data_IF_957688887920
#
_entry.id   IF_957688887920
#
_cell.length_a   1.000
_cell.length_b   1.000
_cell.length_c   1.000
_cell.angle_alpha   90.00
_cell.angle_beta   90.00
_cell.angle_gamma   90.00
#
_symmetry.space_group_name_H-M   'P 1'
#
loop_
_entity.id
_entity.type
_entity.pdbx_description
1 polymer ?
#
# COMPACT_ATOMS: atom_id res chain seq x y z
N UNK A 1 -27.99 25.43 -59.96
CA UNK A 1 -27.18 26.12 -58.21
C UNK A 1 -28.40 26.53 -57.31
N UNK A 2 -28.25 25.72 -56.65
CA UNK A 2 -28.68 26.15 -55.62
C UNK A 2 -28.18 26.12 -54.63
N UNK A 3 -28.47 27.57 -53.38
CA UNK A 3 -27.29 27.95 -52.65
C UNK A 3 -28.35 27.49 -51.73
N UNK A 4 -28.18 26.62 -50.98
CA UNK A 4 -29.17 25.78 -49.65
C UNK A 4 -28.48 27.33 -48.57
N UNK A 5 -29.18 28.05 -48.22
CA UNK A 5 -28.98 29.49 -47.33
C UNK A 5 -29.64 28.18 -45.90
N UNK A 6 -28.23 27.78 -45.28
CA UNK A 6 -28.35 27.06 -43.75
C UNK A 6 -29.42 28.32 -43.00
N UNK A 7 -29.96 28.08 -42.08
CA UNK A 7 -30.52 28.95 -41.27
C UNK A 7 -29.84 29.40 -39.92
N UNK A 8 -30.23 30.81 -39.81
CA UNK A 8 -29.05 31.12 -38.44
C UNK A 8 -29.84 30.22 -37.34
N UNK A 9 -31.04 29.90 -37.63
CA UNK A 9 -31.04 28.52 -36.40
C UNK A 9 -29.95 27.55 -36.22
N UNK A 10 -29.78 27.00 -37.29
CA UNK A 10 -29.22 25.55 -37.48
C UNK A 10 -27.50 26.13 -37.42
N UNK A 11 -27.05 27.22 -38.10
CA UNK A 11 -25.51 28.25 -37.54
C UNK A 11 -25.41 27.76 -36.01
N UNK A 12 -26.62 28.82 -35.23
CA UNK A 12 -26.74 28.60 -33.49
C UNK A 12 -26.20 27.44 -33.12
N UNK A 13 -27.04 25.86 -33.54
CA UNK A 13 -27.23 24.82 -33.10
C UNK A 13 -25.60 24.45 -33.56
N UNK A 14 -25.27 24.62 -34.59
CA UNK A 14 -24.37 23.64 -35.27
C UNK A 14 -22.98 24.45 -34.05
N UNK A 15 -23.09 25.58 -33.78
CA UNK A 15 -22.33 26.63 -32.66
C UNK A 15 -22.04 26.20 -31.40
N UNK A 16 -23.10 25.65 -30.68
CA UNK A 16 -23.45 25.04 -29.95
C UNK A 16 -22.76 23.62 -29.59
N UNK A 17 -23.39 23.18 -30.15
CA UNK A 17 -22.33 21.69 -30.46
C UNK A 17 -21.36 21.20 -30.50
N UNK A 18 -20.60 22.19 -31.41
CA UNK A 18 -19.21 22.57 -31.30
C UNK A 18 -18.56 22.94 -30.10
N UNK A 19 -18.99 24.05 -29.32
CA UNK A 19 -18.60 24.45 -28.10
C UNK A 19 -18.73 23.19 -27.01
N UNK A 20 -19.95 22.44 -26.81
CA UNK A 20 -20.01 21.35 -25.98
C UNK A 20 -18.97 20.32 -26.56
N UNK A 21 -18.87 19.97 -27.27
CA UNK A 21 -17.37 18.58 -28.49
C UNK A 21 -16.37 19.40 -27.53
N UNK A 22 -16.41 20.79 -27.97
CA UNK A 22 -14.48 21.28 -27.64
C UNK A 22 -14.92 21.25 -25.92
N UNK A 23 -15.39 21.88 -25.32
CA UNK A 23 -15.62 21.34 -23.39
C UNK A 23 -15.60 19.97 -22.77
N UNK A 24 -15.78 19.09 -24.18
CA UNK A 24 -16.05 17.61 -23.72
C UNK A 24 -14.48 17.06 -23.70
N UNK A 25 -13.75 18.02 -24.93
CA UNK A 25 -12.19 17.39 -25.14
C UNK A 25 -10.99 17.96 -24.53
N UNK A 26 -11.76 18.99 -23.50
CA UNK A 26 -10.84 19.92 -23.05
C UNK A 26 -11.44 18.86 -21.56
N UNK A 27 -12.47 18.83 -20.95
CA UNK A 27 -12.71 18.12 -20.05
C UNK A 27 -12.00 16.49 -20.09
N UNK A 28 -12.25 15.82 -21.04
CA UNK A 28 -11.48 14.98 -21.37
C UNK A 28 -9.69 14.70 -21.24
N UNK A 29 -9.09 16.01 -21.66
CA UNK A 29 -7.75 16.08 -22.14
C UNK A 29 -7.27 17.10 -20.36
N UNK A 30 -8.19 17.57 -19.86
CA UNK A 30 -7.96 17.63 -18.30
C UNK A 30 -8.05 16.41 -17.73
N UNK A 31 -8.80 15.35 -17.62
CA UNK A 31 -9.08 14.06 -16.93
C UNK A 31 -8.31 13.32 -17.40
N UNK A 32 -7.45 13.59 -18.56
CA UNK A 32 -6.43 12.66 -18.89
C UNK A 32 -5.34 13.38 -18.62
N UNK A 33 -4.80 14.40 -18.00
CA UNK A 33 -3.41 15.02 -17.45
C UNK A 33 -3.54 14.64 -16.15
N UNK A 34 -5.15 14.94 -15.18
CA UNK A 34 -5.03 14.33 -13.53
C UNK A 34 -5.28 13.00 -13.42
N UNK A 35 -4.87 11.46 -14.89
CA UNK A 35 -5.04 10.67 -14.55
C UNK A 35 -3.38 10.08 -14.28
N UNK A 36 -2.52 10.99 -13.97
CA UNK A 36 -1.72 10.80 -13.03
C UNK A 36 -0.28 9.93 -13.85
N UNK A 37 -0.59 9.00 -14.65
CA UNK A 37 0.38 8.45 -14.95
C UNK A 37 1.77 8.91 -14.80
N UNK A 38 2.60 9.65 -14.14
CA UNK A 38 3.79 10.46 -14.67
C UNK A 38 5.05 9.28 -15.09
N UNK A 39 5.28 9.80 -16.16
CA UNK A 39 6.67 9.14 -16.74
C UNK A 39 7.75 8.95 -15.72
N UNK A 40 8.27 7.61 -15.31
CA UNK A 40 9.25 7.38 -14.51
C UNK A 40 10.43 8.11 -15.35
N UNK A 41 11.12 9.19 -13.89
CA UNK A 41 12.73 9.96 -15.08
C UNK A 41 13.41 9.37 -14.29
N UNK A 42 14.38 9.23 -15.15
CA UNK A 42 15.70 8.38 -14.45
C UNK A 42 16.16 8.75 -12.90
N UNK A 43 16.09 10.28 -12.83
CA UNK A 43 16.49 10.43 -11.42
C UNK A 43 15.56 9.98 -10.73
N UNK A 44 14.18 9.83 -10.79
CA UNK A 44 13.78 8.90 -9.38
C UNK A 44 14.00 7.15 -9.43
N UNK A 45 14.27 6.43 -10.42
CA UNK A 45 15.08 5.57 -10.58
C UNK A 45 16.67 5.49 -9.53
N UNK A 46 17.69 6.41 -10.32
CA UNK A 46 18.95 6.83 -9.82
C UNK A 46 18.54 7.03 -8.09
N UNK A 47 17.79 7.80 -7.39
CA UNK A 47 17.28 7.95 -5.98
C UNK A 47 16.79 6.28 -5.67
N UNK A 48 15.67 5.88 -5.89
CA UNK A 48 15.41 4.30 -5.52
C UNK A 48 16.59 3.57 -5.67
N UNK A 49 17.12 3.10 -6.74
CA UNK A 49 18.77 2.43 -6.52
C UNK A 49 19.87 3.05 -5.17
N UNK A 50 19.90 4.18 -5.39
CA UNK A 50 20.68 4.64 -4.41
C UNK A 50 19.91 4.47 -2.91
N UNK A 51 19.03 4.79 -2.34
CA UNK A 51 18.35 4.47 -1.36
C UNK A 51 18.40 2.78 -0.81
N UNK A 52 17.72 2.12 -1.97
CA UNK A 52 17.60 0.82 -1.23
C UNK A 52 19.05 -0.27 -1.30
N UNK A 53 20.20 0.48 -1.89
CA UNK A 53 21.68 0.02 -1.85
C UNK A 53 21.99 0.18 -0.81
N UNK A 54 22.06 1.81 -0.19
CA UNK A 54 22.29 1.93 0.97
C UNK A 54 21.40 1.36 1.86
N UNK A 55 20.09 0.78 2.33
CA UNK A 55 19.19 -0.01 3.18
C UNK A 55 20.09 -1.36 3.55
N UNK A 56 20.57 -1.95 2.10
CA UNK A 56 20.51 -2.74 2.30
C UNK A 56 22.08 -3.29 3.10
N UNK A 57 23.03 -2.31 2.56
CA UNK A 57 24.34 -2.53 2.80
C UNK A 57 24.68 -2.13 4.53
N UNK A 58 23.55 -1.60 5.33
CA UNK A 58 23.26 -0.71 6.41
C UNK A 58 22.66 -2.47 7.78
N UNK A 59 23.69 -2.45 8.38
CA UNK A 59 23.56 -4.51 9.19
C UNK A 59 22.70 -3.70 10.34
N UNK A 60 21.88 -3.72 9.97
CA UNK A 60 19.98 -3.13 10.85
C UNK A 60 19.91 -4.62 12.01
N UNK A 61 19.96 -5.65 12.04
CA UNK A 61 20.26 -6.54 12.97
C UNK A 61 21.26 -5.69 14.33
N UNK A 62 22.60 -5.69 13.57
CA UNK A 62 23.52 -5.25 14.47
C UNK A 62 23.52 -3.99 15.61
N UNK A 63 22.65 -3.17 14.57
CA UNK A 63 21.86 -1.49 15.07
C UNK A 63 20.98 -1.88 15.67
N UNK A 64 20.11 -2.50 15.78
CA UNK A 64 19.02 -3.36 16.74
C UNK A 64 19.38 -4.13 18.19
N UNK A 65 20.50 -4.63 18.23
CA UNK A 65 21.10 -5.72 18.86
C UNK A 65 19.93 -6.85 19.07
N UNK A 66 19.15 -7.06 17.88
CA UNK A 66 17.81 -7.84 18.06
C UNK A 66 17.90 -8.19 16.37
N UNK A 67 17.61 -10.19 16.13
CA UNK A 67 17.15 -10.68 15.35
C UNK A 67 15.78 -10.42 14.63
N UNK A 68 15.69 -10.18 13.54
CA UNK A 68 14.74 -10.02 12.98
C UNK A 68 13.45 -11.51 12.68
N UNK A 69 12.99 -12.12 13.98
CA UNK A 69 12.20 -13.34 14.31
C UNK A 69 11.40 -13.56 12.71
N UNK A 70 11.15 -12.94 12.19
CA UNK A 70 10.15 -13.44 10.86
C UNK A 70 10.99 -14.45 10.08
N UNK A 71 12.54 -13.03 9.81
CA UNK A 71 13.94 -13.58 8.60
C UNK A 71 14.17 -14.88 9.44
N UNK A 72 14.53 -14.97 10.42
CA UNK A 72 15.33 -16.14 11.73
C UNK A 72 14.63 -17.37 11.50
N UNK A 73 13.47 -17.28 11.46
CA UNK A 73 12.25 -18.17 11.25
C UNK A 73 12.32 -18.74 9.55
N UNK A 74 11.98 -17.67 8.75
CA UNK A 74 12.56 -18.17 7.33
C UNK A 74 14.01 -19.26 6.66
N UNK A 75 14.72 -18.36 7.44
CA UNK A 75 16.34 -18.75 7.51
C UNK A 75 16.16 -20.03 7.88
N UNK A 76 15.48 -20.69 9.13
CA UNK A 76 15.42 -21.47 9.93
C UNK A 76 14.78 -22.78 9.07
N UNK A 77 13.82 -22.28 8.55
CA UNK A 77 12.72 -23.04 8.17
C UNK A 77 12.93 -23.65 6.73
N UNK A 78 13.69 -22.61 5.26
CA UNK A 78 14.23 -23.55 4.54
C UNK A 78 15.43 -23.97 4.50
N UNK A 79 16.19 -23.74 5.57
CA UNK A 79 17.53 -24.55 5.41
C UNK A 79 17.07 -25.77 6.37
N UNK A 80 16.11 -26.11 7.32
CA UNK A 80 15.75 -27.44 7.76
C UNK A 80 14.20 -27.96 8.20
N UNK A 81 13.86 -27.06 7.63
CA UNK A 81 12.15 -27.30 7.41
C UNK A 81 11.64 -28.27 6.43
N UNK A 82 10.92 -29.13 6.56
CA UNK A 82 10.30 -29.89 5.83
C UNK A 82 9.46 -28.57 4.62
N UNK A 83 9.20 -28.47 3.69
CA UNK A 83 8.66 -28.16 2.44
C UNK A 83 6.82 -28.19 2.95
N UNK A 84 6.10 -27.21 2.94
CA UNK A 84 4.82 -27.01 3.52
C UNK A 84 3.87 -28.29 2.15
N UNK A 85 4.55 -28.13 1.14
CA UNK A 85 3.53 -28.77 -0.44
C UNK A 85 4.03 -30.05 -0.22
N UNK A 86 4.89 -30.41 0.92
CA UNK A 86 5.55 -32.06 0.42
C UNK A 86 3.90 -32.59 1.66
N UNK A 87 3.64 -32.25 2.43
CA UNK A 87 2.66 -32.97 3.36
C UNK A 87 0.99 -31.97 3.19
N UNK A 88 1.19 -30.89 2.39
CA UNK A 88 -0.25 -30.62 2.27
C UNK A 88 -0.69 -30.78 0.83
N UNK A 89 -2.06 -31.69 1.04
CA UNK A 89 -3.29 -32.04 -0.35
C UNK A 89 -3.74 -30.62 -1.00
N UNK A 90 -2.78 -31.15 -2.23
CA UNK A 90 -3.33 -29.43 -3.23
C UNK A 90 -4.31 -30.03 -4.01
N UNK A 91 -5.66 -30.32 -3.56
CA UNK A 91 -6.80 -31.06 -3.26
C UNK A 91 -7.68 -30.02 -4.68
N UNK A 92 -7.63 -28.91 -3.79
CA UNK A 92 -8.54 -27.35 -4.29
C UNK A 92 -8.09 -26.48 -5.48
N UNK A 93 -8.03 -25.16 -5.45
CA UNK A 93 -7.86 -24.39 -6.21
C UNK A 93 -7.75 -23.53 -5.42
N UNK A 94 -8.01 -22.98 -4.63
CA UNK A 94 -8.19 -22.00 -3.48
C UNK A 94 -6.77 -22.59 -2.40
N UNK A 95 -6.22 -24.06 -2.10
CA UNK A 95 -5.50 -24.51 -1.70
C UNK A 95 -4.08 -23.84 -2.36
N UNK A 96 -4.20 -23.25 -3.24
CA UNK A 96 -2.67 -22.96 -3.64
C UNK A 96 -2.78 -21.13 -3.29
N UNK A 97 -3.82 -20.46 -3.19
CA UNK A 97 -3.94 -19.14 -2.44
C UNK A 97 -3.57 -19.47 -1.02
N UNK A 98 -3.83 -20.25 -0.19
CA UNK A 98 -3.94 -20.59 1.08
C UNK A 98 -2.77 -20.61 1.90
N UNK A 99 -1.72 -22.00 0.90
CA UNK A 99 -0.66 -21.90 1.01
C UNK A 99 0.55 -21.60 0.28
N UNK A 100 0.11 -20.28 0.29
CA UNK A 100 0.81 -19.52 -0.56
C UNK A 100 1.91 -19.64 -2.14
N UNK A 101 1.54 -20.79 -2.56
CA UNK A 101 2.62 -21.69 -3.45
C UNK A 101 4.09 -21.31 -3.94
N UNK A 102 3.63 -19.82 -4.68
CA UNK A 102 4.81 -19.85 -5.29
C UNK A 102 6.06 -19.21 -4.42
N UNK A 103 5.52 -18.64 -3.24
CA UNK A 103 6.78 -18.60 -2.20
C UNK A 103 7.11 -19.86 -1.54
N UNK A 104 6.39 -20.77 -1.34
CA UNK A 104 7.30 -22.11 -1.22
C UNK A 104 7.92 -22.98 -2.26
N UNK A 105 7.47 -22.76 -3.54
CA UNK A 105 8.40 -23.13 -4.69
C UNK A 105 9.27 -22.11 -4.89
N UNK A 106 9.30 -20.93 -5.23
CA UNK A 106 10.44 -20.06 -5.79
C UNK A 106 11.48 -19.94 -4.63
N UNK A 107 11.38 -19.84 -3.31
CA UNK A 107 12.45 -19.43 -2.58
C UNK A 107 13.01 -21.18 -2.35
N UNK A 108 12.92 -22.55 -2.38
CA UNK A 108 13.59 -23.40 -2.15
C UNK A 108 14.17 -23.68 -4.00
N UNK A 109 13.52 -23.26 -4.60
CA UNK A 109 13.95 -23.29 -6.03
C UNK A 109 15.43 -22.46 -6.05
N UNK A 110 15.61 -21.23 -5.86
CA UNK A 110 16.63 -20.46 -5.42
C UNK A 110 17.95 -20.89 -4.62
N UNK A 111 17.22 -21.54 -3.98
CA UNK A 111 18.37 -22.03 -2.87
C UNK A 111 18.78 -23.33 -3.30
N UNK A 112 17.94 -24.46 -3.79
CA UNK A 112 18.64 -25.97 -3.90
C UNK A 112 18.61 -25.82 -5.08
N UNK A 113 18.02 -25.48 -6.09
CA UNK A 113 18.77 -25.08 -7.39
C UNK A 113 19.44 -24.27 -8.71
N UNK A 114 19.58 -23.40 -7.85
CA UNK A 114 20.77 -22.74 -8.41
C UNK A 114 21.60 -22.20 -7.35
N UNK A 115 21.80 -23.02 -6.12
CA UNK A 115 22.71 -22.47 -5.34
C UNK A 115 22.97 -21.22 -4.50
N UNK A 116 22.01 -20.79 -4.38
CA UNK A 116 22.01 -19.46 -4.25
C UNK A 116 21.57 -18.93 -2.25
N UNK A 117 23.03 -18.69 -1.56
CA UNK A 117 22.76 -18.61 -0.34
C UNK A 117 21.31 -18.06 0.24
N UNK A 118 20.69 -18.23 1.00
CA UNK A 118 19.23 -17.97 1.77
C UNK A 118 19.05 -16.18 2.23
N UNK A 119 20.57 -15.65 2.49
CA UNK A 119 21.01 -14.91 3.16
C UNK A 119 20.80 -13.70 1.60
N UNK A 120 21.04 -13.81 0.63
CA UNK A 120 20.94 -13.14 -0.84
C UNK A 120 19.80 -12.91 -1.17
N UNK A 121 18.86 -14.28 -1.18
CA UNK A 121 17.49 -13.86 -1.29
C UNK A 121 16.73 -12.97 -0.54
N UNK A 122 17.34 -13.56 0.79
CA UNK A 122 16.07 -12.25 1.58
C UNK A 122 16.84 -10.76 0.97
N UNK A 123 18.07 -10.68 1.50
CA UNK A 123 18.59 -9.15 0.97
C UNK A 123 18.13 -8.47 -0.22
N UNK A 124 17.70 -9.50 -1.54
CA UNK A 124 17.27 -9.37 -2.91
C UNK A 124 16.20 -8.52 -2.47
N UNK A 125 15.33 -9.63 -1.51
CA UNK A 125 13.87 -9.25 -1.34
C UNK A 125 13.62 -7.24 -0.69
N UNK A 126 14.65 -7.24 0.11
CA UNK A 126 14.77 -6.40 0.60
C UNK A 126 15.25 -5.12 -0.22
N UNK A 127 15.85 -5.08 -0.42
CA UNK A 127 16.02 -4.38 -1.86
C UNK A 127 15.29 -4.17 -2.64
N UNK A 128 14.44 -4.85 -3.55
CA UNK A 128 13.29 -4.75 -4.06
C UNK A 128 12.20 -4.07 -3.59
N UNK A 129 12.14 -4.29 -2.02
CA UNK A 129 11.03 -3.70 -1.53
C UNK A 129 11.46 -1.90 -0.85
N UNK A 130 12.65 -1.83 -0.92
CA UNK A 130 13.06 -0.71 -0.60
C UNK A 130 12.81 0.35 -1.84
N UNK A 131 13.74 -0.43 -2.66
CA UNK A 131 13.07 0.27 -4.49
C UNK A 131 12.12 0.68 -4.57
N UNK A 132 11.28 -0.47 -4.99
CA UNK A 132 10.01 -0.04 -5.12
C UNK A 132 9.22 1.11 -4.57
N UNK A 133 9.07 0.96 -3.62
CA UNK A 133 8.71 2.10 -2.14
C UNK A 133 9.10 3.42 -2.11
N UNK A 134 10.37 3.87 -2.59
CA UNK A 134 11.36 4.46 -3.09
C UNK A 134 10.78 5.44 -4.14
N UNK A 135 10.91 4.10 -5.47
CA UNK A 135 10.36 4.71 -7.05
C UNK A 135 8.85 5.32 -7.21
N UNK A 136 8.26 4.61 -6.04
CA UNK A 136 6.85 5.03 -5.82
C UNK A 136 6.79 6.06 -5.39
N UNK A 137 7.26 6.49 -4.50
CA UNK A 137 7.20 8.04 -3.78
C UNK A 137 8.11 9.64 -4.71
N UNK A 138 8.67 8.81 -4.92
CA UNK A 138 9.45 9.68 -6.11
C UNK A 138 8.84 10.22 -7.42
N UNK A 139 8.15 9.32 -7.94
CA UNK A 139 6.92 9.07 -9.15
C UNK A 139 5.92 10.00 -8.94
N UNK A 140 5.50 9.92 -7.42
CA UNK A 140 4.21 10.37 -7.42
C UNK A 140 4.27 11.67 -6.62
N UNK A 141 4.96 12.47 -5.92
CA UNK A 141 5.17 13.20 -4.99
C UNK A 141 6.52 14.01 -5.59
N UNK A 142 6.86 14.98 -4.54
CA UNK A 142 8.11 15.30 -4.48
C UNK A 142 9.22 14.39 -4.03
N UNK A 143 10.67 14.59 -4.99
CA UNK A 143 11.81 14.25 -4.40
C UNK A 143 12.23 14.11 -3.19
N UNK A 144 11.52 15.23 -2.28
CA UNK A 144 12.55 15.44 -0.97
C UNK A 144 11.26 14.35 -0.05
N UNK A 145 9.89 13.86 -0.38
CA UNK A 145 9.34 13.57 -0.18
C UNK A 145 10.03 11.90 0.25
N UNK A 146 10.68 10.96 -0.49
CA UNK A 146 11.43 9.99 -0.18
C UNK A 146 11.87 10.14 1.55
N UNK A 147 13.06 11.45 1.92
CA UNK A 147 13.24 10.88 3.22
C UNK A 147 12.11 11.02 4.33
N UNK A 148 11.14 10.65 3.99
CA UNK A 148 10.60 10.69 4.62
C UNK A 148 10.09 8.85 5.06
N UNK A 149 10.19 8.49 3.98
CA UNK A 149 10.72 6.60 4.26
C UNK A 149 11.71 6.23 4.92
N UNK A 150 12.47 7.05 5.34
CA UNK A 150 13.86 6.84 6.55
C UNK A 150 13.11 6.41 7.62
N UNK A 151 12.37 5.59 7.94
CA UNK A 151 11.38 5.41 8.80
C UNK A 151 11.44 3.74 9.38
N UNK A 152 11.29 3.51 10.90
CA UNK A 152 11.76 2.24 11.18
C UNK A 152 10.62 0.96 10.52
N UNK A 153 9.18 1.71 10.15
CA UNK A 153 8.11 0.97 9.31
C UNK A 153 8.36 -0.36 8.10
N UNK A 154 9.42 1.17 7.34
CA UNK A 154 9.75 0.54 6.15
C UNK A 154 11.10 -0.96 6.20
N UNK A 155 11.98 0.06 7.27
CA UNK A 155 13.01 -1.35 7.57
C UNK A 155 12.17 -3.02 8.32
N UNK A 156 11.19 -2.93 8.90
CA UNK A 156 10.74 -3.95 9.58
C UNK A 156 9.97 -4.80 8.62
N UNK A 157 8.99 -3.60 7.51
CA UNK A 157 8.51 -4.58 6.94
C UNK A 157 9.36 -5.32 5.94
N UNK A 158 10.56 -4.46 5.08
CA UNK A 158 11.61 -5.22 4.37
C UNK A 158 12.49 -6.34 4.63
N UNK A 159 12.96 -6.29 6.05
CA UNK A 159 13.49 -7.16 6.82
C UNK A 159 13.18 -8.34 7.08
N UNK A 160 12.07 -7.98 7.86
CA UNK A 160 11.58 -8.87 8.86
C UNK A 160 10.36 -9.77 8.07
N UNK A 161 9.33 -9.12 7.48
CA UNK A 161 8.18 -9.30 6.95
C UNK A 161 8.14 -9.03 5.47
N UNK A 162 9.19 -10.13 5.21
CA UNK A 162 9.74 -9.92 3.43
C UNK A 162 8.83 -11.21 2.65
N UNK A 163 7.85 -11.77 2.98
CA UNK A 163 6.95 -12.45 1.87
C UNK A 163 5.84 -11.61 2.13
N UNK A 164 5.24 -10.81 3.24
CA UNK A 164 4.35 -9.37 2.61
C UNK A 164 4.39 -8.05 1.87
N UNK A 165 6.10 -7.99 2.23
CA UNK A 165 6.57 -6.78 1.28
C UNK A 165 6.80 -7.06 -0.49
N UNK A 166 7.13 -8.25 -0.62
CA UNK A 166 7.52 -8.49 -1.78
C UNK A 166 5.92 -8.42 -2.32
N UNK A 167 4.97 -9.58 -1.95
CA UNK A 167 3.66 -9.10 -2.27
C UNK A 167 2.51 -7.89 -2.25
N UNK A 168 3.22 -6.82 -1.56
CA UNK A 168 2.74 -5.82 -1.94
C UNK A 168 3.45 -4.99 -2.73
N UNK A 169 4.86 -5.51 -3.47
CA UNK A 169 5.41 -4.68 -4.83
C UNK A 169 4.97 -5.18 -5.46
N UNK A 170 4.67 -6.60 -5.68
CA UNK A 170 3.91 -7.24 -7.01
C UNK A 170 2.69 -5.74 -7.39
N UNK A 171 1.69 -5.86 -5.99
CA UNK A 171 0.38 -4.95 -6.57
C UNK A 171 0.88 -3.24 -6.90
N UNK A 172 1.91 -2.65 -6.49
CA UNK A 172 2.49 -1.77 -5.83
C UNK A 172 3.14 -1.55 -7.57
N UNK A 173 3.87 -1.95 -8.36
CA UNK A 173 4.16 -2.37 -9.57
C UNK A 173 3.23 -2.36 -10.54
N UNK A 174 1.98 -3.37 -9.95
CA UNK A 174 0.60 -3.37 -11.04
C UNK A 174 0.40 -1.96 -11.40
N UNK A 175 -0.15 -1.16 -10.08
CA UNK A 175 -0.34 0.45 -10.13
C UNK A 175 0.12 1.12 -10.66
N UNK A 176 1.79 0.75 -11.01
CA UNK A 176 2.52 1.62 -11.73
C UNK A 176 2.69 1.39 -13.55
N UNK A 177 2.52 0.50 -13.24
CA UNK A 177 2.11 0.20 -14.58
C UNK A 177 1.66 0.67 -16.18
N UNK A 178 1.95 1.56 -17.10
CA UNK A 178 1.54 1.83 -18.16
C UNK A 178 0.18 1.02 -18.76
N UNK A 179 -0.81 1.78 -19.01
CA UNK A 179 -1.92 0.88 -19.58
C UNK A 179 -1.71 -0.09 -20.97
N UNK A 180 -0.75 0.21 -21.56
CA UNK A 180 -0.28 -0.54 -22.70
C UNK A 180 -0.09 -1.83 -21.88
N UNK A 181 1.21 -2.01 -20.92
CA UNK A 181 0.92 -3.40 -19.88
C UNK A 181 -0.03 -3.52 -19.03
N UNK A 182 -1.26 -3.48 -19.66
CA UNK A 182 -2.39 -4.04 -18.48
C UNK A 182 -2.62 -5.54 -18.29
N UNK A 183 -2.11 -6.26 -19.15
CA UNK A 183 -2.19 -7.45 -18.91
C UNK A 183 -0.88 -8.06 -18.01
N UNK A 184 0.48 -7.45 -17.95
CA UNK A 184 1.01 -7.48 -17.22
C UNK A 184 1.12 -6.93 -15.28
N UNK A 185 0.37 -6.02 -15.49
CA UNK A 185 -0.14 -5.62 -14.24
C UNK A 185 -1.34 -6.42 -13.85
N UNK A 186 -1.88 -6.76 -14.50
CA UNK A 186 -3.20 -7.91 -13.67
C UNK A 186 -2.54 -9.21 -13.80
N UNK A 187 -1.92 -9.79 -14.60
CA UNK A 187 -0.66 -10.87 -14.00
C UNK A 187 0.07 -10.56 -12.41
N UNK A 188 0.27 -9.73 -12.02
CA UNK A 188 1.28 -9.18 -10.86
C UNK A 188 -0.18 -9.29 -9.50
N UNK A 189 -1.44 -8.64 -10.27
CA UNK A 189 -2.43 -8.55 -9.36
C UNK A 189 -2.64 -9.98 -8.83
N UNK A 190 -2.96 -10.70 -9.88
CA UNK A 190 -3.36 -12.19 -9.62
C UNK A 190 -1.80 -13.34 -9.32
N UNK A 191 -0.94 -13.00 -8.98
CA UNK A 191 0.26 -13.46 -8.69
C UNK A 191 0.51 -13.41 -6.94
N UNK A 192 0.14 -11.93 -6.71
CA UNK A 192 0.47 -11.60 -5.00
C UNK A 192 -0.31 -12.34 -4.34
N UNK A 193 -1.27 -13.14 -4.55
CA UNK A 193 -1.82 -13.83 -3.47
C UNK A 193 -1.19 -15.31 -3.51
N UNK A 194 -0.34 -15.71 -4.35
CA UNK A 194 0.37 -17.02 -4.54
C UNK A 194 1.71 -16.68 -3.25
N UNK A 195 2.10 -15.19 -3.35
CA UNK A 195 3.25 -15.15 -2.49
C UNK A 195 2.44 -14.78 -0.83
N UNK A 196 1.90 -14.23 -1.15
CA UNK A 196 1.16 -13.68 0.53
C UNK A 196 -0.69 -13.74 0.55
N UNK A 197 -0.99 -14.47 1.07
CA UNK A 197 -2.68 -14.42 0.98
C UNK A 197 -3.85 -13.10 1.47
N UNK A 198 -2.26 -11.95 1.96
CA UNK A 198 -3.59 -11.01 2.80
C UNK A 198 -3.14 -10.35 1.81
N UNK A 199 -2.74 -10.20 0.39
CA UNK A 199 -2.58 -9.32 -0.92
C UNK A 199 -4.09 -9.51 -1.65
N UNK A 200 -4.89 -9.88 -1.34
CA UNK A 200 -6.06 -10.36 -1.65
C UNK A 200 -6.99 -9.24 -1.14
N UNK A 201 -6.93 -8.87 -0.06
CA UNK A 201 -7.71 -7.43 0.48
C UNK A 201 -7.11 -5.93 0.26
N UNK A 202 -5.66 -5.97 0.08
CA UNK A 202 -5.23 -4.50 -1.06
C UNK A 202 -5.72 -5.07 -2.44
N UNK A 203 -5.93 -6.05 -2.90
CA UNK A 203 -6.60 -6.04 -4.50
C UNK A 203 -8.25 -6.03 -4.54
N UNK A 204 -8.48 -5.85 -3.29
CA UNK A 204 -10.25 -5.73 -3.53
C UNK A 204 -10.35 -4.03 -3.12
N UNK A 205 -9.27 -3.79 -1.93
CA UNK A 205 -9.75 -2.34 -1.82
C UNK A 205 -9.13 -1.48 -2.55
N UNK A 206 -8.30 -2.09 -3.35
CA UNK A 206 -7.28 -0.90 -4.53
C UNK A 206 -8.93 -1.20 -6.09
N UNK A 207 -9.33 -1.94 -6.54
CA UNK A 207 -10.67 -2.46 -6.75
C UNK A 207 -11.99 -1.80 -6.05
N UNK A 208 -12.24 -1.81 -5.00
CA UNK A 208 -13.49 -0.97 -4.63
C UNK A 208 -12.80 0.74 -4.34
N UNK A 209 -11.52 0.93 -4.51
CA UNK A 209 -11.09 2.59 -4.49
C UNK A 209 -11.53 3.25 -6.12
N UNK A 210 -10.60 2.26 -7.36
CA UNK A 210 -11.49 2.39 -8.33
C UNK A 210 -12.93 2.60 -8.75
N UNK A 211 -13.69 2.08 -8.21
CA UNK A 211 -15.20 1.87 -8.58
C UNK A 211 -15.59 2.77 -7.64
N UNK A 212 -15.44 3.35 -6.32
CA UNK A 212 -15.94 4.30 -5.53
C UNK A 212 -15.26 5.83 -6.21
N UNK A 213 -14.02 5.70 -7.08
CA UNK A 213 -13.72 6.86 -8.02
C UNK A 213 -14.60 7.30 -9.29
N UNK A 214 -14.90 5.90 -9.78
CA UNK A 214 -15.58 6.31 -11.06
C UNK A 214 -17.49 6.62 -10.48
N UNK A 215 -17.69 6.62 -9.27
CA UNK A 215 -19.19 6.45 -8.83
C UNK A 215 -19.21 7.95 -8.33
N UNK A 216 -18.27 8.16 -7.92
CA UNK A 216 -17.85 10.14 -7.47
C UNK A 216 -17.39 10.85 -8.58
N UNK A 217 -16.84 10.29 -9.96
CA UNK A 217 -16.86 10.98 -10.98
C UNK A 217 -18.06 11.32 -11.71
N UNK A 218 -19.08 10.18 -11.89
CA UNK A 218 -20.36 9.86 -12.45
C UNK A 218 -20.86 11.11 -11.65
N UNK A 219 -20.37 11.72 -10.53
CA UNK A 219 -21.88 12.70 -9.46
C UNK A 219 -23.02 11.66 -8.72
N UNK A 220 -23.13 10.47 -8.82
CA UNK A 220 -23.75 9.54 -7.97
C UNK A 220 -23.73 9.39 -6.66
N UNK A 221 -22.14 9.40 -5.96
CA UNK A 221 -22.20 10.51 -4.74
C UNK A 221 -21.93 11.64 -4.82
N UNK A 222 -21.96 12.46 -3.82
CA UNK A 222 -21.43 13.47 -3.33
C UNK A 222 -19.89 12.86 -2.42
N UNK A 223 -19.15 14.21 -1.89
CA UNK A 223 -18.20 13.65 -1.18
C UNK A 223 -18.00 13.54 0.30
N UNK A 224 -19.23 14.04 0.71
CA UNK A 224 -19.72 13.27 2.38
C UNK A 224 -19.41 11.74 2.07
N UNK A 225 -20.70 11.39 1.46
CA UNK A 225 -20.94 9.79 1.20
C UNK A 225 -19.43 9.13 1.08
N UNK A 226 -18.89 9.68 0.04
CA UNK A 226 -17.18 9.37 -0.21
C UNK A 226 -16.18 8.83 0.98
N UNK A 227 -16.22 10.02 1.84
CA UNK A 227 -15.54 9.54 3.21
C UNK A 227 -16.26 8.86 3.69
N UNK A 228 -17.39 9.07 3.83
CA UNK A 228 -18.72 8.02 5.23
C UNK A 228 -17.73 6.34 4.59
N UNK A 229 -18.28 5.98 3.61
CA UNK A 229 -17.65 4.70 2.66
C UNK A 229 -16.87 4.41 3.28
N UNK A 230 -15.51 5.39 2.92
CA UNK A 230 -13.92 5.03 3.32
C UNK A 230 -13.63 4.99 4.54
N UNK A 231 -13.97 6.07 5.59
CA UNK A 231 -14.51 5.63 7.21
C UNK A 231 -14.78 3.93 7.68
N UNK A 232 -15.99 4.25 6.60
CA UNK A 232 -16.94 2.90 7.06
C UNK A 232 -16.11 1.79 6.59
N UNK A 233 -15.37 1.78 5.40
CA UNK A 233 -14.40 0.49 4.95
C UNK A 233 -13.17 0.47 6.10
N UNK A 234 -12.88 1.10 6.61
CA UNK A 234 -11.34 0.93 7.52
C UNK A 234 -11.75 -0.03 8.73
N UNK A 235 -13.59 0.88 9.42
CA UNK A 235 -14.37 0.77 10.56
C UNK A 235 -14.51 -1.04 10.03
N UNK A 236 -15.14 -1.33 9.58
CA UNK A 236 -15.14 -2.93 8.88
C UNK A 236 -13.89 -3.84 8.65
N UNK A 237 -13.33 -3.12 8.44
CA UNK A 237 -11.90 -4.02 8.32
C UNK A 237 -11.27 -4.01 9.51
N UNK A 238 -11.32 -3.00 10.83
CA UNK A 238 -10.87 -3.05 12.26
C UNK A 238 -11.56 -3.95 12.78
N UNK A 239 -13.40 -3.84 12.43
CA UNK A 239 -13.63 -4.56 12.71
C UNK A 239 -13.72 -6.51 12.77
N UNK A 240 -13.24 -6.52 11.51
CA UNK A 240 -13.45 -8.27 10.76
C UNK A 240 -11.75 -8.40 11.33
N UNK A 241 -10.76 -7.94 11.75
CA UNK A 241 -9.60 -8.57 11.74
C UNK A 241 -9.08 -8.29 13.51
N UNK A 242 -10.17 -7.13 14.41
CA UNK A 242 -9.92 -7.73 15.34
C UNK A 242 -10.77 -8.29 16.30
N UNK A 243 -11.71 -7.48 16.69
CA UNK A 243 -12.49 -8.83 17.65
C UNK A 243 -13.26 -9.88 16.80
N UNK A 244 -13.69 -9.38 15.53
CA UNK A 244 -14.41 -11.09 14.57
C UNK A 244 -13.50 -12.09 14.32
N UNK A 245 -12.43 -11.86 14.09
CA UNK A 245 -11.27 -12.84 13.68
C UNK A 245 -11.10 -13.86 15.21
N UNK A 246 -10.75 -12.88 16.40
CA UNK A 246 -10.88 -13.29 17.48
C UNK A 246 -12.15 -14.19 17.80
N UNK A 247 -13.11 -13.63 17.41
CA UNK A 247 -14.36 -14.66 18.35
C UNK A 247 -14.34 -16.09 17.12
N UNK A 248 -14.04 -16.29 16.20
CA UNK A 248 -14.08 -16.96 15.17
C UNK A 248 -13.10 -17.97 15.55
N UNK A 249 -11.86 -17.29 15.88
CA UNK A 249 -10.73 -18.64 16.75
C UNK A 249 -11.30 -19.45 17.77
N UNK A 250 -11.58 -18.01 18.52
CA UNK A 250 -11.87 -18.86 19.88
C UNK A 250 -13.35 -19.89 19.81
N UNK A 251 -14.34 -19.85 18.82
CA UNK A 251 -15.31 -20.61 18.69
C UNK A 251 -14.55 -22.00 18.09
N UNK A 252 -13.61 -21.89 17.13
CA UNK A 252 -12.74 -22.93 16.64
C UNK A 252 -12.14 -23.64 17.44
N UNK A 253 -11.53 -23.03 18.86
CA UNK A 253 -10.92 -23.62 19.48
C UNK A 253 -9.51 -23.68 19.46
N UNK A 254 -9.06 -22.58 18.46
CA UNK A 254 -7.60 -22.17 18.37
C UNK A 254 -6.81 -21.53 18.88
N UNK A 255 -6.00 -22.00 19.47
CA UNK A 255 -4.91 -21.37 20.56
C UNK A 255 -4.28 -20.17 20.22
N UNK A 256 -4.50 -19.59 18.51
CA UNK A 256 -3.72 -18.35 18.46
C UNK A 256 -5.07 -16.86 18.60
N UNK A 257 -6.03 -17.47 19.11
CA UNK A 257 -7.03 -16.51 19.17
C UNK A 257 -6.49 -15.33 20.78
N UNK A 258 -5.90 -15.90 21.57
CA UNK A 258 -5.20 -15.26 22.90
C UNK A 258 -4.33 -14.92 22.02
N UNK A 259 -3.10 -14.62 20.90
CA UNK A 259 -2.04 -13.48 20.25
C UNK A 259 -3.11 -12.38 19.87
N UNK A 260 -4.44 -12.39 19.98
CA UNK A 260 -5.00 -11.15 18.70
C UNK A 260 -5.12 -10.06 20.06
N UNK A 261 -5.23 -10.63 21.23
CA UNK A 261 -5.65 -9.42 22.01
C UNK A 261 -4.37 -8.83 23.10
N UNK A 262 -3.76 -9.81 23.66
CA UNK A 262 -2.80 -9.14 24.21
C UNK A 262 -1.57 -8.32 23.69
N UNK A 263 -1.10 -8.83 22.58
CA UNK A 263 0.36 -8.08 21.67
C UNK A 263 0.31 -7.33 20.13
N UNK A 264 -1.29 -7.22 20.16
CA UNK A 264 -1.67 -6.60 18.85
C UNK A 264 -2.09 -5.47 18.74
N UNK A 265 -2.84 -4.88 19.90
CA UNK A 265 -3.16 -3.21 19.45
C UNK A 265 -1.60 -2.45 19.87
N UNK A 266 -1.51 -1.28 19.31
CA UNK A 266 -0.32 -0.40 19.03
C UNK A 266 -1.21 0.44 20.45
N UNK A 267 -0.08 0.99 21.27
CA UNK A 267 -0.97 1.75 22.62
C UNK A 267 -1.40 3.14 21.73
N UNK A 268 -1.66 3.68 22.62
CA UNK A 268 -2.22 4.68 22.01
C UNK A 268 -1.27 6.49 22.03
N UNK A 269 -0.46 6.03 22.78
CA UNK A 269 0.78 7.14 22.34
C UNK A 269 1.36 6.95 20.53
N UNK A 270 1.44 5.50 19.94
CA UNK A 270 1.84 5.28 18.84
C UNK A 270 1.09 5.72 18.12
N UNK A 271 -0.46 5.60 18.33
CA UNK A 271 -1.65 6.06 17.21
C UNK A 271 -1.99 7.18 17.16
N UNK A 272 -1.54 7.97 18.40
CA UNK A 272 -1.85 9.85 18.29
C UNK A 272 -1.56 10.57 16.72
N UNK A 273 -0.33 10.43 16.52
CA UNK A 273 -0.01 10.93 14.92
C UNK A 273 -0.64 10.07 13.95
N UNK A 274 -1.42 9.81 13.46
CA UNK A 274 -1.85 8.73 12.45
C UNK A 274 -3.91 9.16 13.02
N UNK A 275 -3.80 9.75 14.10
CA UNK A 275 -5.01 10.12 14.28
C UNK A 275 -5.11 11.70 13.86
N UNK A 276 -4.29 12.22 14.29
CA UNK A 276 -3.81 13.59 13.78
C UNK A 276 -4.00 13.98 12.25
N UNK A 277 -3.50 12.68 11.50
CA UNK A 277 -3.02 12.74 10.26
C UNK A 277 -4.73 12.59 9.55
N UNK A 278 -5.18 11.73 10.63
CA UNK A 278 -6.42 11.15 9.79
C UNK A 278 -7.47 12.39 10.22
N UNK A 279 -7.35 13.45 11.30
CA UNK A 279 -8.57 14.74 11.26
C UNK A 279 -7.58 15.78 10.37
N UNK A 280 -6.61 15.44 9.96
CA UNK A 280 -6.08 16.51 9.13
C UNK A 280 -6.67 16.09 7.66
N UNK A 281 -6.78 14.92 7.18
CA UNK A 281 -7.01 14.47 6.08
C UNK A 281 -8.98 14.32 5.61
N UNK A 282 -9.73 14.59 6.87
CA UNK A 282 -10.64 14.79 6.64
C UNK A 282 -11.20 16.32 6.47
N UNK A 283 -10.10 16.89 7.09
CA UNK A 283 -10.89 18.78 6.63
C UNK A 283 -10.43 19.45 5.33
N UNK A 284 -10.10 18.34 4.39
CA UNK A 284 -8.74 18.12 2.83
C UNK A 284 -10.59 19.17 2.41
N UNK A 285 -9.96 19.73 0.85
CA UNK A 285 -11.17 20.04 0.08
C UNK A 285 -11.35 18.95 -0.99
N UNK A 286 -12.44 18.93 -1.86
CA UNK A 286 -12.83 17.76 -2.51
C UNK A 286 -12.20 17.11 -3.21
N UNK A 287 -11.26 17.72 -4.07
CA UNK A 287 -9.92 17.40 -5.16
C UNK A 287 -8.83 16.36 -4.20
N UNK A 288 -9.21 16.56 -3.01
CA UNK A 288 -8.27 15.78 -2.03
C UNK A 288 -8.91 14.07 -2.42
N UNK A 289 -10.08 13.96 -2.20
CA UNK A 289 -10.81 13.05 -2.15
C UNK A 289 -10.86 12.31 -3.62
N UNK A 290 -10.19 12.71 -4.49
CA UNK A 290 -10.09 12.34 -5.96
C UNK A 290 -9.25 11.38 -6.06
N UNK A 291 -8.15 11.87 -5.50
CA UNK A 291 -6.63 11.13 -5.46
C UNK A 291 -6.68 9.99 -4.99
N UNK A 292 -6.52 8.76 -5.29
CA UNK A 292 -6.31 7.18 -5.22
C UNK A 292 -5.68 7.14 -3.97
N UNK A 293 -4.60 7.68 -3.69
CA UNK A 293 -3.22 7.68 -3.23
C UNK A 293 -4.28 8.36 -1.67
N UNK A 294 -5.05 9.40 -1.85
CA UNK A 294 -5.67 9.86 -0.36
C UNK A 294 -6.70 9.43 -0.04
N UNK A 295 -7.43 8.39 -1.03
CA UNK A 295 -9.03 7.58 -0.31
C UNK A 295 -8.10 6.30 0.01
N UNK A 296 -7.20 5.93 -0.35
CA UNK A 296 -6.61 4.57 0.38
C UNK A 296 -6.13 5.03 1.49
N UNK A 297 -5.47 6.03 2.01
CA UNK A 297 -4.72 6.77 3.32
C UNK A 297 -5.57 7.23 3.86
N UNK A 298 -7.03 6.77 3.58
CA UNK A 298 -7.83 7.70 4.78
C UNK A 298 -8.54 6.20 5.50
N UNK A 299 -8.78 5.20 4.36
CA UNK A 299 -8.93 3.79 4.49
C UNK A 299 -8.10 3.27 5.69
N UNK A 300 -6.45 3.33 5.33
CA UNK A 300 -5.69 3.02 6.24
C UNK A 300 -6.01 3.68 7.89
N UNK A 301 -5.82 4.95 7.78
CA UNK A 301 -5.82 5.52 8.74
C UNK A 301 -7.11 5.57 9.72
N UNK A 302 -8.37 5.37 9.15
CA UNK A 302 -9.41 5.23 9.73
C UNK A 302 -9.47 3.53 9.97
N UNK A 303 -8.96 2.53 9.96
CA UNK A 303 -8.79 1.14 10.21
C UNK A 303 -7.40 1.29 12.07
N UNK A 304 -6.33 1.96 11.44
CA UNK A 304 -5.44 2.18 12.32
C UNK A 304 -6.46 2.74 13.22
N UNK A 305 -6.78 3.58 13.46
CA UNK A 305 -7.57 4.46 14.58
C UNK A 305 -8.95 3.79 15.28
N UNK A 306 -9.38 2.91 14.48
CA UNK A 306 -10.47 2.11 15.12
C UNK A 306 -9.65 0.57 15.70
N UNK A 307 -8.98 0.23 14.97
CA UNK A 307 -8.39 -0.63 16.21
C UNK A 307 -7.82 -0.32 17.66
N UNK A 308 -7.42 0.94 17.70
CA UNK A 308 -7.47 1.00 19.38
C UNK A 308 -8.75 0.34 20.07
N UNK A 309 -10.13 0.54 19.69
CA UNK A 309 -11.11 0.14 19.88
C UNK A 309 -11.12 -1.93 20.25
N UNK A 310 -11.18 -2.03 18.62
CA UNK A 310 -10.96 -3.15 18.17
C UNK A 310 -10.19 -4.61 18.69
N UNK A 311 -8.97 -3.60 18.95
CA UNK A 311 -7.66 -4.32 19.03
C UNK A 311 -7.43 -5.28 17.56
N UNK A 312 -6.10 -5.25 17.55
CA UNK A 312 -5.45 -6.00 15.86
C UNK A 312 -3.81 -5.28 15.54
N UNK A 313 -3.67 -6.17 14.57
CA UNK A 313 -2.12 -5.65 13.70
C UNK A 313 -2.69 -4.34 13.44
N UNK A 314 -2.05 -3.03 13.65
CA UNK A 314 -2.10 -2.05 13.01
C UNK A 314 -0.99 -1.80 12.28
N UNK A 315 -0.18 -2.22 12.58
CA UNK A 315 1.48 -1.78 12.43
C UNK A 315 2.07 -2.49 10.48
N UNK A 316 1.41 -3.52 10.59
CA UNK A 316 1.56 -4.35 9.09
C UNK A 316 1.18 -3.42 7.96
N UNK A 317 -0.10 -2.99 7.95
CA UNK A 317 -1.15 -1.84 7.64
C UNK A 317 -0.44 -0.84 6.78
N UNK A 318 -0.09 -0.14 8.34
CA UNK A 318 0.28 1.19 8.55
C UNK A 318 2.01 0.79 7.43
N UNK A 319 2.91 -0.35 7.73
CA UNK A 319 3.94 -0.23 6.96
C UNK A 319 3.74 -0.47 5.54
N UNK A 320 3.06 -1.24 4.93
CA UNK A 320 2.92 -1.67 3.72
C UNK A 320 2.40 -0.18 3.46
N UNK A 321 1.02 0.68 3.77
CA UNK A 321 0.52 1.61 3.59
C UNK A 321 1.66 3.22 3.31
N UNK A 322 2.72 3.06 3.93
CA UNK A 322 3.85 3.81 4.57
C UNK A 322 4.24 4.72 3.15
N UNK A 323 4.11 4.22 1.56
CA UNK A 323 4.71 4.74 0.64
C UNK A 323 3.31 5.59 -0.14
N UNK A 324 2.16 4.87 0.13
CA UNK A 324 0.73 5.72 -0.07
C UNK A 324 0.63 6.97 0.97
N UNK A 325 0.82 7.14 2.18
CA UNK A 325 1.18 7.63 3.14
C UNK A 325 1.41 9.14 2.70
N UNK A 326 2.84 8.35 2.23
CA UNK A 326 3.58 9.83 2.38
C UNK A 326 3.13 10.48 0.52
N UNK A 327 2.96 9.21 -0.12
CA UNK A 327 2.23 10.53 -1.21
C UNK A 327 0.76 11.60 -0.75
N UNK A 328 0.05 10.50 0.00
CA UNK A 328 -0.95 11.74 0.82
C UNK A 328 -0.51 12.88 1.25
N UNK A 329 0.62 12.60 2.19
CA UNK A 329 0.66 13.84 3.19
C UNK A 329 1.16 14.90 1.82
N UNK A 330 1.77 15.06 1.23
CA UNK A 330 2.41 15.68 0.18
C UNK A 330 1.23 16.21 -1.27
N UNK A 331 -0.23 15.37 -0.99
CA UNK A 331 -1.05 16.21 -1.42
C UNK A 331 -2.34 17.43 -0.73
N UNK A 332 -2.04 17.35 0.43
CA UNK A 332 -2.33 18.26 1.53
C UNK A 332 -2.27 19.18 1.08
N UNK A 333 -2.92 20.22 1.21
CA UNK A 333 -2.74 21.83 0.84
C UNK A 333 -1.72 22.29 1.86
N UNK A 334 -0.65 23.43 1.33
CA UNK A 334 0.58 23.67 1.82
C UNK A 334 0.95 23.83 3.11
N UNK A 335 -0.65 24.18 3.82
CA UNK A 335 0.14 24.57 5.51
C UNK A 335 -0.64 23.45 6.42
N UNK A 336 -1.14 22.60 5.72
CA UNK A 336 -1.42 21.47 6.24
C UNK A 336 -0.12 20.41 6.12
N UNK A 337 0.37 20.37 5.16
CA UNK A 337 1.14 19.57 4.75
C UNK A 337 2.50 19.95 5.62
N UNK A 338 2.63 21.18 5.81
CA UNK A 338 4.14 21.63 6.21
C UNK A 338 3.58 21.02 7.63
N UNK A 339 2.39 21.26 8.49
CA UNK A 339 2.23 20.79 9.96
C UNK A 339 2.17 19.08 9.92
N UNK A 340 1.52 18.87 8.86
CA UNK A 340 1.63 17.11 9.44
C UNK A 340 2.94 16.60 8.93
N UNK A 341 3.86 17.51 7.86
CA UNK A 341 5.16 17.00 7.98
C UNK A 341 5.72 16.84 8.79
N UNK A 342 5.95 18.41 9.54
CA UNK A 342 6.68 18.55 10.73
C UNK A 342 6.46 17.70 12.51
N UNK A 343 5.32 17.67 12.33
CA UNK A 343 4.58 16.43 13.31
C UNK A 343 5.29 14.90 12.82
N UNK A 344 5.35 14.82 11.94
CA UNK A 344 6.05 13.62 11.46
C UNK A 344 7.30 13.18 11.06
N UNK A 345 8.32 14.31 11.31
CA UNK A 345 9.41 13.66 11.88
C UNK A 345 9.77 13.75 12.88
N UNK A 346 9.33 14.55 14.12
CA UNK A 346 9.74 13.98 15.66
C UNK A 346 9.05 12.66 15.99
N UNK A 347 7.77 12.24 15.70
CA UNK A 347 7.14 10.58 15.52
C UNK A 347 8.38 10.00 14.75
N UNK A 348 8.48 9.86 14.03
CA UNK A 348 9.85 9.02 12.77
C UNK A 348 11.03 8.60 13.81
N UNK A 349 11.12 10.14 14.51
CA UNK A 349 12.93 10.09 15.59
C UNK A 349 11.97 9.35 16.69
N UNK A 350 11.01 9.38 17.24
CA UNK A 350 10.49 8.69 18.39
C UNK A 350 10.00 7.04 17.59
N UNK A 351 9.96 6.97 16.87
CA UNK A 351 9.91 5.68 16.41
C UNK A 351 11.49 4.76 16.40
N UNK A 352 12.16 5.35 15.86
CA UNK A 352 13.58 5.24 15.30
C UNK A 352 13.77 4.87 17.08
N UNK A 353 14.22 5.77 17.83
CA UNK A 353 14.71 5.78 19.38
C UNK A 353 13.67 4.12 19.73
N UNK A 354 12.37 3.98 19.71
CA UNK A 354 11.46 2.88 20.57
C UNK A 354 12.04 1.64 19.50
N UNK A 355 12.67 1.57 18.37
CA UNK A 355 13.00 0.42 17.68
C UNK A 355 14.29 0.23 17.92
N UNK A 356 14.77 0.90 18.26
CA UNK A 356 16.51 0.60 18.48
C UNK A 356 16.45 0.09 20.14
N UNK A 357 15.40 0.84 21.11
CA UNK A 357 15.73 0.21 22.33
C UNK A 357 14.50 -1.24 22.90
N UNK A 358 13.50 -1.04 22.41
CA UNK A 358 13.00 -2.27 22.26
C UNK A 358 13.59 -4.33 22.14
N UNK A 359 14.72 -4.25 21.67
CA UNK A 359 15.77 -4.37 20.77
C UNK A 359 16.70 -5.30 22.34
N UNK A 360 16.76 -3.98 23.14
CA UNK A 360 17.52 -4.23 24.36
C UNK A 360 16.74 -4.29 25.38
N UNK A 361 15.60 -5.27 25.46
CA UNK A 361 15.23 -5.67 26.84
C UNK A 361 14.54 -6.78 26.47
#
# INVERSE_FOLDING_TARGET
MAESKMSLAEMLEASSIRDRKKESRISENCMRTKQGVYPIKIIDILVALAMATVAVLVPWEELRQFEFIDRANYLHYFKYGENILEYTKLAHWYSYLTNEVLWHISIPYLIDQLNIAPIFVFNTISFITVFTFTLFVARYSNLYAVLLLVNPLLVTLAFDQMRSALAYCLLLWAYMLPRKLLILSLAMILVAPLVHTASVLFALLFAGILSLRLLHTRRVFNTTAVVLILLGTGFLMSLSFGQLMQQVLDAVGDRRADRVVNDASSGIKYTLFWIFMLIVCLVQSKDYYRNISCQYSLIILSFVCFNLIFGGYSLRFLATGLPVLVVAMYELKSLHRALVIAAFVPYAVLQWYYWYHVGNV
#
